data_IF_795202806941
#
_entry.id   IF_795202806941
#
_cell.length_a   1.000
_cell.length_b   1.000
_cell.length_c   1.000
_cell.angle_alpha   90.00
_cell.angle_beta   90.00
_cell.angle_gamma   90.00
#
_symmetry.space_group_name_H-M   'P 1'
#
loop_
_entity.id
_entity.type
_entity.pdbx_description
1 polymer ?
#
# COMPACT_ATOMS: atom_id res chain seq x y z
N UNK A 1 21.82 -1.66 3.13
CA UNK A 1 20.87 -1.02 2.07
C UNK A 1 20.58 -0.03 2.39
N UNK A 2 20.48 1.25 1.50
CA UNK A 2 20.14 2.50 1.53
C UNK A 2 19.15 2.72 1.88
N UNK A 3 18.78 3.41 2.87
CA UNK A 3 17.35 3.99 3.59
C UNK A 3 16.98 4.91 2.32
N UNK A 4 17.25 5.48 1.18
CA UNK A 4 16.91 6.17 0.56
C UNK A 4 16.37 5.10 -0.97
N UNK A 5 16.88 3.92 -0.96
CA UNK A 5 16.06 3.26 -2.37
C UNK A 5 14.81 2.57 -1.57
N UNK A 6 15.27 2.20 -0.34
CA UNK A 6 13.74 1.74 0.85
C UNK A 6 12.50 2.50 0.37
N UNK A 7 12.61 4.32 0.60
CA UNK A 7 12.30 5.12 0.55
C UNK A 7 11.31 5.39 -1.01
N UNK A 8 12.50 5.54 -1.78
CA UNK A 8 12.17 5.37 -3.20
C UNK A 8 11.31 4.28 -3.95
N UNK A 9 11.73 2.87 -3.81
CA UNK A 9 10.73 1.52 -3.48
C UNK A 9 9.32 2.24 -3.27
N UNK A 10 9.14 2.13 -2.09
CA UNK A 10 7.75 2.69 -1.17
C UNK A 10 7.28 3.30 -1.73
N UNK A 11 7.71 4.98 -2.48
CA UNK A 11 7.19 5.78 -3.25
C UNK A 11 6.45 5.18 -5.06
N UNK A 12 6.76 4.90 -5.38
CA UNK A 12 6.94 3.81 -6.47
C UNK A 12 5.35 3.36 -6.19
N UNK A 13 5.31 2.30 -5.08
CA UNK A 13 4.73 1.44 -4.81
C UNK A 13 3.39 2.16 -3.97
N UNK A 14 3.01 3.30 -3.83
CA UNK A 14 2.75 3.68 -3.64
C UNK A 14 1.17 4.68 -4.88
N UNK A 15 2.46 5.39 -6.02
CA UNK A 15 2.06 5.95 -7.32
C UNK A 15 1.43 4.58 -8.03
N UNK A 16 1.99 3.75 -7.81
CA UNK A 16 1.57 2.28 -8.50
C UNK A 16 -0.23 2.21 -8.30
N UNK A 17 -0.19 2.11 -6.88
CA UNK A 17 -1.87 2.03 -6.15
C UNK A 17 -2.67 3.28 -6.46
N UNK A 18 -1.84 4.30 -6.39
CA UNK A 18 -2.67 5.65 -6.75
C UNK A 18 -3.11 5.41 -8.19
N UNK A 19 -2.09 5.00 -9.18
CA UNK A 19 -2.77 4.82 -10.73
C UNK A 19 -3.69 3.79 -11.13
N UNK A 20 -3.57 2.56 -10.11
CA UNK A 20 -4.65 1.70 -9.97
C UNK A 20 -5.69 2.12 -9.73
N UNK A 21 -6.67 3.39 -9.36
CA UNK A 21 -7.63 3.96 -9.07
C UNK A 21 -8.04 3.95 -10.35
N UNK A 22 -7.70 4.04 -11.23
CA UNK A 22 -8.17 3.81 -12.65
C UNK A 22 -9.12 2.86 -13.07
N UNK A 23 -8.35 1.48 -12.78
CA UNK A 23 -8.46 0.54 -13.35
C UNK A 23 -8.84 -0.78 -12.04
N UNK A 24 -9.47 -1.33 -11.99
CA UNK A 24 -10.14 -2.13 -10.64
C UNK A 24 -9.25 -3.31 -10.84
N UNK A 25 -8.28 -3.57 -9.58
CA UNK A 25 -7.54 -4.73 -10.05
C UNK A 25 -8.03 -5.64 -9.23
N UNK A 26 -6.88 -6.77 -8.83
CA UNK A 26 -7.80 -8.35 -8.88
C UNK A 26 -7.94 -8.26 -7.14
N UNK A 27 -9.08 -8.30 -6.48
CA UNK A 27 -9.12 -8.29 -4.83
C UNK A 27 -8.59 -9.03 -4.19
N UNK A 28 -7.97 -10.64 -5.04
CA UNK A 28 -6.75 -11.03 -3.97
C UNK A 28 -5.56 -10.05 -3.73
N UNK A 29 -5.43 -9.02 -4.81
CA UNK A 29 -4.13 -8.89 -5.29
C UNK A 29 -3.93 -7.17 -3.90
N UNK A 30 -4.87 -6.85 -4.36
CA UNK A 30 -5.62 -5.38 -2.98
C UNK A 30 -5.29 -5.82 -1.77
N UNK A 31 -6.04 -6.89 -1.46
CA UNK A 31 -6.46 -7.46 0.08
C UNK A 31 -4.51 -7.75 0.47
N UNK A 32 -4.01 -8.87 -0.33
CA UNK A 32 -2.52 -9.57 0.07
C UNK A 32 -1.55 -8.19 0.49
N UNK A 33 -1.33 -6.89 -0.81
CA UNK A 33 -1.05 -6.03 -0.49
C UNK A 33 -1.50 -5.07 0.40
N UNK A 34 -2.87 -4.98 0.96
CA UNK A 34 -3.06 -4.16 2.08
C UNK A 34 -2.54 -4.61 3.26
N UNK A 35 -2.60 -6.36 3.29
CA UNK A 35 -2.19 -6.90 4.84
C UNK A 35 -0.58 -6.63 4.74
N UNK A 36 -0.22 -7.11 3.77
CA UNK A 36 1.33 -6.80 3.89
C UNK A 36 1.93 -4.93 4.11
N UNK A 37 1.24 -4.09 3.81
CA UNK A 37 1.77 -2.56 3.96
C UNK A 37 1.15 -2.85 5.24
N UNK A 38 0.21 -2.65 5.82
CA UNK A 38 -0.39 -2.71 7.29
C UNK A 38 0.33 -3.40 7.65
N UNK A 39 1.65 -4.60 8.08
CA UNK A 39 2.37 -4.97 8.44
C UNK A 39 3.82 -4.22 8.56
N UNK A 40 4.03 -3.91 7.45
CA UNK A 40 5.27 -2.92 7.36
C UNK A 40 4.71 -1.61 8.02
N UNK A 41 3.74 -0.79 7.75
CA UNK A 41 3.32 0.28 8.55
C UNK A 41 3.57 0.19 10.43
N UNK A 42 2.88 -0.74 10.91
CA UNK A 42 3.23 -1.83 12.31
C UNK A 42 4.61 -1.35 12.50
N UNK A 43 5.44 -2.44 11.77
CA UNK A 43 7.12 -2.39 11.78
C UNK A 43 7.52 -1.13 11.96
N UNK A 44 7.54 -0.24 10.66
CA UNK A 44 8.09 1.24 10.44
C UNK A 44 7.61 2.21 12.15
N UNK A 45 6.76 1.81 12.92
CA UNK A 45 6.06 2.18 14.06
C UNK A 45 7.02 2.13 15.07
N UNK A 46 7.04 0.64 15.18
CA UNK A 46 7.84 -0.03 16.46
C UNK A 46 9.56 0.40 16.44
N UNK A 47 10.09 0.91 14.92
CA UNK A 47 11.42 1.54 14.85
C UNK A 47 11.46 3.14 14.90
N UNK A 48 10.30 3.75 15.01
CA UNK A 48 10.24 5.22 15.27
C UNK A 48 10.72 5.85 13.68
N UNK A 49 10.06 5.02 12.45
CA UNK A 49 10.53 5.84 10.95
C UNK A 49 9.26 6.55 10.55
N UNK A 50 8.65 7.59 10.81
CA UNK A 50 7.94 8.35 10.29
C UNK A 50 7.24 8.25 8.44
N UNK A 51 8.46 8.44 7.60
CA UNK A 51 8.44 8.54 6.74
C UNK A 51 8.39 7.18 6.34
N UNK A 52 8.90 5.83 6.60
CA UNK A 52 8.22 4.57 6.08
C UNK A 52 7.08 4.49 6.72
N UNK A 53 6.03 4.76 7.70
CA UNK A 53 5.33 4.53 8.54
C UNK A 53 4.22 5.09 7.45
N UNK A 54 4.35 6.48 7.13
CA UNK A 54 3.22 7.57 6.32
C UNK A 54 3.51 7.03 4.95
N UNK A 55 4.41 6.14 4.07
CA UNK A 55 4.13 5.18 3.13
C UNK A 55 3.49 4.24 3.05
N UNK A 56 3.96 3.39 3.75
CA UNK A 56 3.22 1.83 4.13
C UNK A 56 1.62 2.16 4.48
N UNK A 57 1.20 3.39 5.62
CA UNK A 57 -0.08 3.67 5.37
C UNK A 57 -0.97 4.18 4.02
N UNK A 58 -0.32 4.71 3.84
CA UNK A 58 -0.59 5.12 2.09
C UNK A 58 -1.06 3.93 1.18
N UNK A 59 -0.05 3.09 0.84
CA UNK A 59 -0.22 2.05 0.34
C UNK A 59 -1.10 1.16 0.78
N UNK A 60 -1.53 1.21 2.26
CA UNK A 60 -2.36 0.07 2.81
C UNK A 60 -3.81 0.83 2.40
N UNK A 61 -3.99 1.81 2.62
CA UNK A 61 -5.36 2.95 2.67
C UNK A 61 -5.78 2.74 1.00
N UNK A 62 -4.68 2.93 -0.25
CA UNK A 62 -5.09 2.87 -1.15
C UNK A 62 -5.42 1.13 -2.15
N UNK A 63 -5.05 0.42 -1.42
CA UNK A 63 -5.26 -1.15 -1.99
C UNK A 63 -6.23 -1.53 -1.01
N UNK A 64 -6.76 -1.19 0.35
CA UNK A 64 -8.11 -1.28 0.62
C UNK A 64 -9.06 -0.77 0.06
N UNK A 65 -8.78 0.53 -0.31
CA UNK A 65 -10.13 1.07 -1.36
C UNK A 65 -10.18 0.38 -2.40
N UNK A 66 -9.06 0.22 -3.37
CA UNK A 66 -9.31 -0.47 -4.47
C UNK A 66 -9.92 -2.48 -4.18
N UNK A 67 -9.19 -2.87 -2.94
CA UNK A 67 -10.36 -4.05 -2.45
C UNK A 67 -11.96 -3.74 -2.84
N UNK A 68 -12.29 -2.60 -2.07
CA UNK A 68 -13.75 -2.43 -1.64
C UNK A 68 -13.74 -1.76 -3.29
N UNK A 69 -13.28 -1.41 -4.00
CA UNK A 69 -14.50 -1.35 -5.22
C UNK A 69 -14.23 -2.51 -6.10
N UNK A 70 -12.86 -3.78 -5.82
CA UNK A 70 -13.20 -4.79 -6.26
C UNK A 70 -14.26 -5.69 -5.55
N UNK A 71 -14.55 -5.35 -4.21
CA UNK A 71 -15.73 -6.42 -4.32
C UNK A 71 -16.99 -5.48 -4.50
N UNK A 72 -17.09 -4.65 -4.43
CA UNK A 72 -18.42 -3.60 -5.19
C UNK A 72 -18.81 -4.42 -6.68
N UNK A 73 -17.93 -4.15 -7.68
CA UNK A 73 -17.85 -4.84 -8.71
C UNK A 73 -17.87 -5.80 -9.72
N UNK A 74 -18.32 -6.73 -8.03
CA UNK A 74 -18.51 -8.32 -8.04
C UNK A 74 -20.04 -8.46 -7.09
N UNK A 75 -20.30 -7.81 -6.75
CA UNK A 75 -21.92 -8.56 -6.16
C UNK A 75 -22.55 -7.52 -7.21
#
# INVERSE_FOLDING_TARGET
MDYAVGVLGMCFIVAGWALSLREVPPLRLSLLYGIGSALLAAYACCLGDPVFLALNCAATALSLANAARALRSRT
#
